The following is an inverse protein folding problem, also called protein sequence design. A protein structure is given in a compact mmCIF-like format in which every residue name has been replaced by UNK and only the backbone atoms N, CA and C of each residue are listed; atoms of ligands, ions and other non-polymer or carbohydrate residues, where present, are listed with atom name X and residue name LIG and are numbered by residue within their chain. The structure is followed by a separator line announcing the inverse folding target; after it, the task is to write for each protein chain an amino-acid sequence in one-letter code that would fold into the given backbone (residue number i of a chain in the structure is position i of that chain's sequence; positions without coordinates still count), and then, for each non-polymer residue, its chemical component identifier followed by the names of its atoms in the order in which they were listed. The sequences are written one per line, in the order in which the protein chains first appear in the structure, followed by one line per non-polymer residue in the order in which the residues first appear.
data_IF_640603408514
#
_entry.id   IF_640603408514
#
_cell.length_a   1.000
_cell.length_b   1.000
_cell.length_c   1.000
_cell.angle_alpha   90.00
_cell.angle_beta   90.00
_cell.angle_gamma   90.00
#
_symmetry.space_group_name_H-M   'P 1'
#
loop_
_entity.id
_entity.type
_entity.pdbx_description
1 polymer ?
#
# COMPACT_ATOMS: atom_id res chain seq x y z
N UNK A 1 -28.46 -7.19 42.47
CA UNK A 1 -28.32 -7.00 40.95
C UNK A 1 -27.28 -6.47 40.85
N UNK A 2 -26.01 -6.51 40.45
CA UNK A 2 -24.62 -6.64 40.05
C UNK A 2 -24.81 -5.96 38.71
N UNK A 3 -24.13 -5.09 37.88
CA UNK A 3 -23.86 -4.60 36.94
C UNK A 3 -22.77 -5.20 36.80
N UNK A 4 -22.60 -5.79 35.35
CA UNK A 4 -21.32 -6.36 35.20
C UNK A 4 -20.51 -5.63 34.43
N UNK A 5 -18.87 -5.92 35.00
CA UNK A 5 -18.07 -4.84 34.76
C UNK A 5 -17.70 -4.89 33.20
N UNK A 6 -17.04 -3.46 32.47
CA UNK A 6 -16.83 -3.34 31.32
C UNK A 6 -15.54 -4.58 30.61
N UNK A 7 -15.41 -4.91 31.92
CA UNK A 7 -13.86 -5.76 31.39
C UNK A 7 -14.63 -7.01 31.20
N UNK A 8 -15.85 -7.46 31.94
CA UNK A 8 -16.64 -8.66 31.70
C UNK A 8 -17.27 -8.63 30.74
N UNK A 9 -17.63 -7.86 30.33
CA UNK A 9 -18.61 -7.96 28.62
C UNK A 9 -17.25 -7.84 27.73
N UNK A 10 -16.43 -7.30 27.91
CA UNK A 10 -15.15 -7.44 26.63
C UNK A 10 -14.35 -9.00 26.42
N UNK A 11 -14.58 -9.89 27.95
CA UNK A 11 -14.23 -11.06 27.89
C UNK A 11 -15.23 -12.79 27.03
N UNK A 12 -16.39 -11.56 26.62
CA UNK A 12 -17.84 -12.64 26.10
C UNK A 12 -18.15 -11.99 24.63
N UNK A 13 -17.55 -11.09 24.07
CA UNK A 13 -17.57 -10.61 22.66
C UNK A 13 -16.25 -11.65 21.81
N UNK A 14 -16.66 -12.62 21.34
CA UNK A 14 -15.46 -13.09 20.69
C UNK A 14 -15.09 -11.97 19.68
N UNK A 15 -13.96 -10.98 19.50
CA UNK A 15 -13.69 -10.63 18.37
C UNK A 15 -13.82 -11.59 17.24
N UNK A 16 -14.72 -11.03 16.18
CA UNK A 16 -14.61 -11.74 14.84
C UNK A 16 -13.15 -11.66 14.43
N UNK A 17 -12.16 -12.35 15.02
CA UNK A 17 -10.90 -12.07 13.94
C UNK A 17 -11.63 -12.99 12.51
N UNK A 18 -11.60 -11.84 11.45
CA UNK A 18 -11.49 -12.10 10.52
C UNK A 18 -10.05 -12.83 10.53
N UNK A 19 -9.90 -14.02 10.10
CA UNK A 19 -8.55 -14.79 10.23
C UNK A 19 -8.08 -14.72 8.98
N UNK A 20 -7.37 -12.63 9.27
CA UNK A 20 -6.44 -12.64 8.24
C UNK A 20 -5.21 -13.49 8.58
N UNK A 21 -4.79 -14.84 7.91
CA UNK A 21 -3.85 -15.31 7.77
C UNK A 21 -2.51 -15.12 8.22
N UNK A 22 -1.85 -15.37 9.62
CA UNK A 22 0.02 -14.99 9.91
C UNK A 22 0.81 -14.63 8.27
N UNK A 23 0.40 -15.74 7.92
CA UNK A 23 1.37 -15.63 6.53
C UNK A 23 1.64 -14.16 5.17
N UNK A 24 0.16 -13.84 5.11
CA UNK A 24 0.30 -12.82 4.54
C UNK A 24 1.16 -11.66 4.65
N UNK A 25 1.18 -11.14 6.57
CA UNK A 25 1.65 -10.28 6.52
C UNK A 25 3.30 -10.51 6.98
N UNK A 26 3.63 -11.57 7.59
CA UNK A 26 4.77 -12.02 7.50
C UNK A 26 5.58 -11.47 5.88
N UNK A 27 4.83 -12.00 4.88
CA UNK A 27 5.36 -11.91 3.30
C UNK A 27 5.70 -10.39 3.40
N UNK A 28 4.13 -9.72 3.63
CA UNK A 28 4.27 -8.40 3.22
C UNK A 28 5.10 -7.66 3.60
N UNK A 29 5.76 -7.65 5.36
CA UNK A 29 7.11 -7.01 6.21
C UNK A 29 7.94 -7.92 5.13
N UNK A 30 8.45 -8.85 5.15
CA UNK A 30 9.35 -9.13 4.02
C UNK A 30 9.61 -8.69 3.17
N UNK A 31 8.79 -8.65 2.26
CA UNK A 31 9.08 -7.53 1.05
C UNK A 31 9.06 -5.77 1.04
N UNK A 32 8.31 -5.26 2.42
CA UNK A 32 8.98 -4.24 2.20
C UNK A 32 10.26 -3.44 2.87
N UNK A 33 10.81 -4.51 3.75
CA UNK A 33 11.98 -4.74 4.20
C UNK A 33 12.97 -4.99 2.81
N UNK A 34 13.13 -5.97 1.89
CA UNK A 34 13.50 -6.02 0.60
C UNK A 34 13.70 -4.35 -0.29
N UNK A 35 12.16 -4.09 -0.50
CA UNK A 35 12.46 -2.78 -1.30
C UNK A 35 12.93 -1.31 -0.61
N UNK A 36 12.95 -1.45 1.04
CA UNK A 36 13.24 -0.47 1.78
C UNK A 36 14.93 -0.69 1.19
N UNK A 37 15.37 -1.68 1.62
CA UNK A 37 16.94 -1.90 1.52
C UNK A 37 17.95 -1.66 0.29
N UNK A 38 17.25 -1.99 -0.92
CA UNK A 38 17.04 -1.55 -2.05
C UNK A 38 16.94 -0.11 -2.46
N UNK A 39 16.24 0.89 -1.72
CA UNK A 39 15.98 2.20 -1.87
C UNK A 39 16.97 2.58 -0.59
N UNK A 40 17.56 2.28 0.32
CA UNK A 40 18.84 2.54 0.98
C UNK A 40 19.93 2.59 0.01
N UNK A 41 20.32 1.21 -1.14
CA UNK A 41 21.28 0.93 -1.55
C UNK A 41 21.18 2.15 -2.97
N UNK A 42 20.37 2.19 -3.29
CA UNK A 42 19.86 3.19 -4.64
C UNK A 42 18.54 3.97 -4.49
N UNK A 43 18.63 4.64 -3.79
CA UNK A 43 17.51 6.16 -3.23
C UNK A 43 16.66 6.28 -4.64
N UNK A 44 17.54 6.56 -5.84
CA UNK A 44 16.93 7.43 -6.93
C UNK A 44 16.67 6.22 -7.97
N UNK A 45 16.81 5.26 -7.67
CA UNK A 45 16.08 4.35 -8.96
C UNK A 45 14.81 4.15 -9.21
N UNK A 46 14.35 4.61 -10.57
CA UNK A 46 12.91 5.10 -10.58
C UNK A 46 11.88 4.03 -10.72
N UNK A 47 12.97 2.48 -10.98
CA UNK A 47 11.76 1.29 -11.54
C UNK A 47 11.73 0.80 -9.97
N UNK A 48 12.79 0.93 -8.54
CA UNK A 48 12.39 0.31 -7.09
C UNK A 48 11.55 1.32 -6.73
N UNK A 49 11.51 2.60 -6.92
CA UNK A 49 10.85 3.35 -6.14
C UNK A 49 8.91 3.20 -6.78
N UNK A 50 9.16 3.15 -8.23
CA UNK A 50 7.76 2.63 -9.20
C UNK A 50 7.20 1.02 -8.48
N UNK A 51 7.72 -0.01 -8.53
CA UNK A 51 7.84 -0.96 -7.79
C UNK A 51 7.29 -1.21 -6.35
N UNK A 52 8.18 -0.34 -5.78
CA UNK A 52 7.52 -0.09 -4.24
C UNK A 52 6.56 0.78 -3.98
N UNK A 53 6.07 1.89 -4.90
CA UNK A 53 4.77 2.53 -4.80
C UNK A 53 3.92 1.73 -4.94
N UNK A 54 3.62 0.61 -6.24
CA UNK A 54 2.99 -0.33 -6.25
C UNK A 54 2.35 -1.30 -5.53
N UNK A 55 3.85 -1.88 -4.76
CA UNK A 55 3.33 -2.93 -3.52
C UNK A 55 2.96 -1.98 -2.85
N UNK A 56 2.71 -1.35 -2.32
CA UNK A 56 2.41 -0.30 -1.20
C UNK A 56 0.71 -0.39 -1.49
N UNK A 57 0.71 -0.16 -2.82
CA UNK A 57 -1.04 0.70 -3.14
C UNK A 57 -1.51 -1.09 -3.54
N UNK A 58 -1.07 -2.18 -4.08
CA UNK A 58 -1.57 -3.41 -4.59
C UNK A 58 -1.79 -4.39 -2.97
N UNK A 59 -1.05 -4.38 -2.19
CA UNK A 59 -1.02 -5.14 -1.29
C UNK A 59 -0.99 -4.57 0.23
N UNK A 60 -0.55 -3.50 0.45
CA UNK A 60 0.00 -2.45 2.00
C UNK A 60 -1.62 -1.64 1.84
N UNK A 61 -2.00 -1.44 0.78
CA UNK A 61 -3.05 -0.61 0.47
C UNK A 61 -3.15 0.69 1.48
N UNK A 62 -1.94 1.06 1.34
CA UNK A 62 -1.04 2.11 1.66
C UNK A 62 -1.62 3.01 0.97
N UNK A 63 -1.99 4.20 0.22
CA UNK A 63 -2.29 4.66 -1.08
C UNK A 63 -1.69 5.80 -0.58
N UNK A 64 -1.41 6.77 0.78
CA UNK A 64 -0.57 8.20 0.57
C UNK A 64 0.97 7.82 0.30
N UNK A 65 1.73 6.85 1.22
CA UNK A 65 2.74 6.33 0.91
C UNK A 65 3.57 5.98 -0.76
N UNK A 66 2.34 5.42 -1.05
CA UNK A 66 2.58 4.78 -3.10
C UNK A 66 2.74 5.99 -3.65
N UNK A 67 1.56 7.53 -3.51
CA UNK A 67 1.34 8.51 -3.87
C UNK A 67 2.83 9.12 -4.20
N UNK A 68 3.06 9.52 -2.60
CA UNK A 68 4.49 9.83 -2.43
C UNK A 68 5.46 9.16 -3.62
N UNK A 69 5.71 7.62 -3.37
CA UNK A 69 7.08 6.82 -4.05
C UNK A 69 6.61 7.20 -5.73
N UNK A 70 5.43 7.31 -5.64
CA UNK A 70 5.19 7.53 -7.25
C UNK A 70 5.44 8.69 -7.88
N UNK A 71 5.23 9.71 -7.05
CA UNK A 71 5.92 11.55 -6.90
C UNK A 71 7.17 11.21 -7.44
N UNK A 72 8.37 10.73 -6.43
CA UNK A 72 9.30 10.68 -6.33
C UNK A 72 10.03 10.16 -7.94
N UNK A 73 9.32 8.58 -8.26
CA UNK A 73 9.55 8.01 -9.10
C UNK A 73 9.99 9.45 -10.86
N UNK A 74 9.06 9.73 -10.81
CA UNK A 74 8.42 10.50 -12.09
C UNK A 74 9.33 11.77 -11.68
N UNK A 75 10.43 12.38 -10.46
CA UNK A 75 11.11 13.31 -10.29
C UNK A 75 12.42 12.94 -10.82
N UNK A 76 13.05 11.77 -10.80
CA UNK A 76 14.28 11.41 -10.58
C UNK A 76 14.77 11.69 -12.72
N UNK A 77 16.01 12.59 -12.86
CA UNK A 77 16.21 12.95 -14.01
C UNK A 77 17.35 12.90 -14.33
N UNK A 78 17.93 12.26 -15.94
CA UNK A 78 16.80 11.39 -16.87
C UNK A 78 16.38 10.40 -15.97
N UNK A 79 15.21 10.43 -16.88
CA UNK A 79 14.40 9.04 -16.10
C UNK A 79 15.28 8.00 -17.38
N UNK A 80 15.11 6.67 -16.71
CA UNK A 80 15.14 5.55 -17.58
C UNK A 80 13.72 6.04 -18.55
N UNK A 81 13.51 6.10 -19.70
CA UNK A 81 12.13 6.43 -20.47
C UNK A 81 11.70 5.52 -19.91
N UNK A 82 11.82 4.42 -19.74
CA UNK A 82 10.50 3.08 -20.10
C UNK A 82 9.87 3.26 -18.35
N UNK A 83 11.06 3.43 -17.49
CA UNK A 83 10.43 3.31 -15.96
C UNK A 83 9.70 4.38 -15.96
N UNK A 84 9.91 5.76 -16.64
CA UNK A 84 9.04 6.49 -16.37
C UNK A 84 7.72 6.51 -16.75
N UNK A 85 8.00 5.73 -18.40
CA UNK A 85 6.65 5.61 -18.92
C UNK A 85 5.55 5.22 -18.11
N UNK A 86 6.23 3.25 -17.38
CA UNK A 86 5.70 2.28 -16.68
C UNK A 86 5.03 2.86 -15.43
N UNK A 87 5.62 3.25 -14.85
CA UNK A 87 4.91 4.77 -13.16
C UNK A 87 4.44 5.58 -13.94
N UNK A 88 4.15 6.40 -15.01
CA UNK A 88 2.71 7.00 -15.78
C UNK A 88 1.58 6.97 -15.87
N UNK A 89 2.33 5.75 -16.96
CA UNK A 89 1.04 5.03 -17.14
C UNK A 89 0.10 4.42 -16.06
N UNK A 90 1.19 3.57 -15.22
CA UNK A 90 0.13 3.41 -13.89
C UNK A 90 -0.47 4.16 -12.74
N UNK A 91 -0.07 5.22 -13.05
CA UNK A 91 -0.88 6.19 -12.18
C UNK A 91 -1.86 6.89 -12.88
N UNK A 92 -1.43 6.93 -13.94
CA UNK A 92 -3.33 7.69 -14.85
C UNK A 92 -4.42 6.66 -14.88
N UNK A 93 -4.24 5.38 -15.01
CA UNK A 93 -4.64 4.07 -15.49
C UNK A 93 -5.64 4.03 -13.70
N UNK A 94 -4.27 4.12 -12.94
CA UNK A 94 -5.40 4.03 -11.12
C UNK A 94 -6.08 5.05 -11.03
N UNK A 95 -5.83 6.59 -10.98
CA UNK A 95 -6.60 7.94 -10.90
C UNK A 95 -8.10 7.89 -11.76
N UNK A 96 -7.67 7.29 -12.83
CA UNK A 96 -8.94 6.62 -13.75
C UNK A 96 -10.08 5.44 -12.66
N UNK A 97 -9.40 5.01 -12.19
CA UNK A 97 -10.03 3.20 -12.07
C UNK A 97 -10.77 4.30 -10.46
N UNK A 98 -9.69 4.76 -9.56
CA UNK A 98 -10.09 5.49 -8.69
C UNK A 98 -11.36 6.16 -8.45
N UNK A 99 -11.31 7.36 -9.64
CA UNK A 99 -12.73 8.33 -9.94
C UNK A 99 -13.57 7.22 -10.26
N UNK A 100 -13.63 6.32 -11.27
CA UNK A 100 -14.94 5.43 -11.89
C UNK A 100 -15.37 4.71 -10.40
N UNK A 101 -14.62 4.12 -9.26
CA UNK A 101 -15.03 3.52 -8.14
C UNK A 101 -16.01 4.27 -7.13
N UNK A 102 -15.22 5.43 -6.69
CA UNK A 102 -15.82 6.38 -5.90
C UNK A 102 -17.28 6.92 -6.71
N UNK A 103 -17.42 6.71 -8.11
CA UNK A 103 -18.87 7.18 -8.67
C UNK A 103 -19.85 6.49 -8.93
N UNK A 104 -19.12 4.90 -8.74
CA UNK A 104 -20.31 3.76 -9.28
C UNK A 104 -20.23 3.22 -7.27
N UNK A 105 -20.00 3.57 -6.43
CA UNK A 105 -19.71 2.78 -5.58
C UNK A 105 -20.86 4.17 -4.22
N UNK A 106 -21.31 5.28 -4.58
CA UNK A 106 -22.14 5.91 -4.47
C UNK A 106 -23.51 6.06 -4.51
N UNK A 107 -23.97 4.61 -4.77
CA UNK A 107 -25.37 4.22 -5.42
C UNK A 107 -26.01 3.12 -4.92
#
# INVERSE_FOLDING_TARGET
MQVLDHETMQKFVSPIKANVEPDDYADYFRTEQLYQTGLTQDPNNPLLLANYAQFLYLVARDYDRAEDYFKRAIGVEPPDAEAYKYASFLWRVRKDLWAAEETFGSH
#
